data_IF_553166764360
#
_entry.id   IF_553166764360
#
_cell.length_a   1.000
_cell.length_b   1.000
_cell.length_c   1.000
_cell.angle_alpha   90.00
_cell.angle_beta   90.00
_cell.angle_gamma   90.00
#
_symmetry.space_group_name_H-M   'P 1'
#
loop_
_entity.id
_entity.type
_entity.pdbx_description
1 polymer ?
#
# COMPACT_ATOMS: atom_id res chain seq x y z
N UNK A 1 -4.99 17.64 -17.02
CA UNK A 1 -5.13 16.29 -16.33
C UNK A 1 -6.11 16.45 -14.85
N UNK A 2 -6.90 15.53 -14.55
CA UNK A 2 -7.92 15.41 -13.25
C UNK A 2 -6.94 13.78 -13.03
N UNK A 3 -6.62 13.59 -11.59
CA UNK A 3 -6.17 12.13 -10.89
C UNK A 3 -6.92 11.88 -10.24
N UNK A 4 -7.99 10.99 -10.15
CA UNK A 4 -8.66 9.94 -9.29
C UNK A 4 -7.68 9.16 -8.52
N UNK A 5 -6.70 9.26 -7.58
CA UNK A 5 -6.11 8.07 -6.83
C UNK A 5 -7.10 7.34 -5.92
N UNK A 6 -7.18 6.11 -5.69
CA UNK A 6 -7.66 4.84 -4.79
C UNK A 6 -6.48 4.19 -4.03
N UNK A 7 -6.63 4.52 -3.09
CA UNK A 7 -6.11 3.60 -1.88
C UNK A 7 -6.73 3.15 -0.56
N UNK A 8 -6.24 1.97 0.13
CA UNK A 8 -6.54 1.78 0.85
C UNK A 8 -5.74 2.40 2.54
N UNK A 9 -4.96 3.30 2.09
CA UNK A 9 -3.85 3.61 3.17
C UNK A 9 -3.77 5.25 3.13
N UNK A 10 -3.60 5.91 3.85
CA UNK A 10 -3.06 7.04 3.67
C UNK A 10 -2.80 7.87 4.73
N UNK A 11 -1.69 9.16 5.11
CA UNK A 11 -1.69 9.80 6.25
C UNK A 11 -2.84 10.52 6.72
N UNK A 12 -2.63 10.47 8.29
CA UNK A 12 -2.19 9.36 9.30
C UNK A 12 -2.32 7.89 8.87
N UNK A 13 -2.89 7.29 8.67
CA UNK A 13 -3.33 5.83 8.71
C UNK A 13 -2.59 4.99 7.54
N UNK A 14 -1.09 5.12 8.09
CA UNK A 14 -0.09 3.85 7.29
C UNK A 14 -0.04 3.26 8.35
N UNK A 15 0.40 1.86 6.91
CA UNK A 15 0.55 0.46 8.01
C UNK A 15 1.92 0.34 7.02
N UNK A 16 2.15 0.61 5.65
CA UNK A 16 2.77 0.03 5.17
C UNK A 16 3.41 0.61 4.04
N UNK A 17 4.61 0.21 3.13
CA UNK A 17 5.30 1.17 2.15
C UNK A 17 4.28 1.39 1.00
N UNK A 18 3.16 0.95 0.88
CA UNK A 18 2.44 1.31 -0.33
C UNK A 18 1.87 3.03 0.40
N UNK A 19 0.77 3.20 1.62
CA UNK A 19 0.68 4.53 1.95
C UNK A 19 1.73 5.49 1.56
N UNK A 20 2.84 5.36 2.14
CA UNK A 20 4.01 5.94 2.12
C UNK A 20 4.24 6.75 0.61
N UNK A 21 4.06 5.15 -0.10
CA UNK A 21 4.15 5.72 -1.64
C UNK A 21 3.13 6.44 -2.25
N UNK A 22 1.92 6.63 -1.84
CA UNK A 22 0.17 7.29 -2.68
C UNK A 22 0.92 8.64 -1.94
N UNK A 23 1.33 8.43 -0.46
CA UNK A 23 1.46 10.52 -0.03
C UNK A 23 2.36 10.82 -1.06
N UNK A 24 3.54 10.56 -1.30
CA UNK A 24 4.42 11.21 -1.98
C UNK A 24 4.17 11.60 -3.44
N UNK A 25 3.16 10.37 -3.88
CA UNK A 25 2.97 10.19 -5.47
C UNK A 25 1.76 11.60 -5.62
N UNK A 26 0.88 11.03 -4.36
CA UNK A 26 0.29 12.39 -4.68
C UNK A 26 0.55 13.74 -4.35
N UNK A 27 1.41 14.43 -3.59
CA UNK A 27 2.19 15.49 -3.31
C UNK A 27 2.53 15.77 -4.68
N UNK A 28 3.24 14.83 -5.80
CA UNK A 28 4.38 15.14 -6.40
C UNK A 28 3.41 15.47 -7.88
N UNK A 29 2.62 14.56 -7.95
CA UNK A 29 1.37 14.46 -9.24
C UNK A 29 0.73 16.34 -9.00
N UNK A 30 0.04 16.52 -7.45
CA UNK A 30 -0.40 17.77 -7.43
C UNK A 30 0.47 18.86 -8.09
N UNK A 31 1.51 18.85 -8.09
CA UNK A 31 2.69 19.73 -8.72
C UNK A 31 2.16 20.20 -10.04
N UNK A 32 1.74 19.19 -10.50
CA UNK A 32 1.57 19.04 -12.19
C UNK A 32 0.09 19.02 -12.44
N UNK A 33 -1.01 18.35 -11.78
CA UNK A 33 -2.22 18.84 -12.38
C UNK A 33 -3.19 18.46 -10.96
N UNK A 34 -4.41 18.52 -10.75
CA UNK A 34 -5.24 18.56 -9.73
C UNK A 34 -5.24 17.12 -9.73
N UNK A 35 -5.07 16.43 -8.28
CA UNK A 35 -5.73 15.37 -7.52
C UNK A 35 -6.66 14.91 -6.68
N UNK A 36 -7.50 14.52 -6.35
CA UNK A 36 -8.30 13.80 -5.81
C UNK A 36 -7.86 12.35 -4.99
N UNK A 37 -7.72 12.26 -3.85
CA UNK A 37 -6.93 11.08 -2.75
C UNK A 37 -8.58 10.32 -2.67
N UNK A 38 -8.66 9.26 -3.11
CA UNK A 38 -9.60 8.89 -2.10
C UNK A 38 -9.20 7.26 -1.04
N UNK A 39 -8.84 7.38 0.40
CA UNK A 39 -8.62 6.58 1.40
C UNK A 39 -9.54 6.03 2.23
N UNK A 40 -9.25 4.51 2.48
CA UNK A 40 -10.10 4.28 3.87
C UNK A 40 -9.75 5.08 5.35
N UNK A 41 -10.50 5.08 6.11
CA UNK A 41 -10.50 5.81 7.33
C UNK A 41 -11.27 6.97 6.99
N UNK A 42 -11.66 7.77 8.08
CA UNK A 42 -12.46 9.02 8.32
C UNK A 42 -10.81 9.88 8.10
N UNK A 43 -11.03 11.19 7.01
CA UNK A 43 -10.22 12.19 6.82
C UNK A 43 -10.51 13.19 5.70
N UNK A 44 -10.28 14.52 5.86
CA UNK A 44 -10.46 15.60 4.83
C UNK A 44 -9.30 16.32 4.89
N UNK A 45 -8.43 16.68 3.52
CA UNK A 45 -7.26 17.59 3.65
C UNK A 45 -7.52 18.20 1.84
N UNK A 46 -7.35 19.26 2.12
CA UNK A 46 -7.41 20.47 0.90
C UNK A 46 -6.27 21.20 0.88
N UNK A 47 -5.32 20.48 -0.14
CA UNK A 47 -3.53 21.36 -0.20
C UNK A 47 -3.37 21.60 -1.50
N UNK A 48 -4.01 22.79 -2.06
CA UNK A 48 -4.18 23.56 -3.29
C UNK A 48 -4.73 22.67 -3.94
N UNK A 49 -3.95 21.97 -5.17
CA UNK A 49 -4.50 21.01 -6.29
C UNK A 49 -4.58 19.98 -5.39
N UNK A 50 -4.52 19.33 -4.47
CA UNK A 50 -4.51 17.88 -3.74
C UNK A 50 -5.83 18.26 -2.62
N UNK A 51 -6.51 17.19 -3.01
CA UNK A 51 -7.76 17.12 -2.01
C UNK A 51 -7.64 15.28 -1.80
N UNK A 52 -7.43 15.02 -0.28
CA UNK A 52 -7.81 13.82 0.11
C UNK A 52 -9.10 13.11 0.63
N UNK A 53 -9.93 13.09 0.60
CA UNK A 53 -11.41 12.67 0.71
C UNK A 53 -11.34 10.70 1.64
N UNK A 54 -11.23 10.26 2.87
CA UNK A 54 -11.04 9.40 3.76
C UNK A 54 -13.04 9.15 3.71
N UNK A 55 -12.92 7.82 3.66
CA UNK A 55 -14.41 7.20 4.07
C UNK A 55 -14.20 6.23 4.91
N UNK A 56 -15.28 6.24 6.04
CA UNK A 56 -15.13 5.41 7.43
C UNK A 56 -16.19 3.96 6.76
N UNK A 57 -16.08 3.40 6.67
CA UNK A 57 -17.16 1.91 6.48
C UNK A 57 -17.53 1.50 7.86
N UNK A 58 -19.00 1.52 7.57
CA UNK A 58 -19.82 0.78 9.12
C UNK A 58 -19.58 -0.58 8.87
N UNK A 59 -19.18 -1.19 9.83
CA UNK A 59 -18.77 -2.66 9.55
C UNK A 59 -19.98 -2.86 10.25
N UNK A 60 -20.80 -2.70 10.83
CA UNK A 60 -21.88 -3.39 12.17
C UNK A 60 -22.71 -4.34 11.51
N UNK A 61 -23.28 -3.88 9.74
CA UNK A 61 -23.72 -5.19 9.26
C UNK A 61 -23.07 -6.26 8.61
N UNK A 62 -21.44 -6.48 9.23
CA UNK A 62 -20.98 -7.56 8.86
C UNK A 62 -20.88 -8.51 10.14
N UNK A 63 -21.93 -7.95 11.08
CA UNK A 63 -21.31 -8.67 12.67
C UNK A 63 -21.55 -9.90 12.56
N UNK A 64 -22.47 -10.84 11.54
CA UNK A 64 -22.78 -11.82 10.91
C UNK A 64 -22.30 -13.00 10.14
N UNK A 65 -21.16 -12.52 10.26
CA UNK A 65 -20.28 -12.80 9.23
C UNK A 65 -18.55 -13.55 9.75
N UNK A 66 -18.22 -14.58 9.05
CA UNK A 66 -16.95 -15.11 9.94
C UNK A 66 -16.20 -13.58 9.77
N UNK A 67 -15.26 -13.19 10.96
CA UNK A 67 -14.07 -12.02 11.22
C UNK A 67 -13.18 -12.41 9.80
N UNK A 68 -13.05 -13.49 9.34
CA UNK A 68 -11.88 -13.19 8.43
C UNK A 68 -12.47 -12.77 6.87
N UNK A 69 -13.89 -12.64 6.61
CA UNK A 69 -14.62 -11.63 5.54
C UNK A 69 -14.85 -10.44 6.00
N UNK A 70 -14.67 -10.03 7.15
CA UNK A 70 -15.29 -8.86 7.63
C UNK A 70 -13.68 -7.77 6.72
N UNK A 71 -12.60 -7.65 6.35
CA UNK A 71 -11.77 -7.18 6.03
C UNK A 71 -11.76 -7.33 4.14
N UNK A 72 -11.76 -8.03 3.33
CA UNK A 72 -12.57 -7.86 2.45
C UNK A 72 -13.72 -7.25 1.88
N UNK A 73 -14.88 -7.70 3.00
CA UNK A 73 -16.13 -7.06 2.72
C UNK A 73 -16.13 -5.83 2.90
N UNK A 74 -15.46 -5.30 3.99
CA UNK A 74 -14.85 -3.81 4.07
C UNK A 74 -14.19 -3.35 2.93
N UNK A 75 -13.27 -3.54 2.10
CA UNK A 75 -12.82 -3.38 1.06
C UNK A 75 -13.52 -2.80 -0.01
N UNK A 76 -14.35 -3.97 -0.36
CA UNK A 76 -15.84 -3.72 -1.53
C UNK A 76 -16.75 -2.91 -1.43
N UNK A 77 -16.75 -2.56 -0.14
CA UNK A 77 -18.36 -1.61 0.62
C UNK A 77 -17.42 -0.39 0.38
N UNK A 78 -16.38 -0.36 0.75
CA UNK A 78 -15.46 0.85 0.83
C UNK A 78 -15.49 1.54 -0.68
N UNK A 79 -15.17 0.61 -1.91
CA UNK A 79 -14.84 0.89 -3.11
C UNK A 79 -16.35 1.11 -3.63
N UNK A 80 -17.14 0.47 -3.44
CA UNK A 80 -18.77 0.91 -3.77
C UNK A 80 -18.71 2.55 -3.34
N UNK A 81 -18.64 3.07 -2.29
CA UNK A 81 -18.95 4.22 -1.64
C UNK A 81 -17.57 5.30 -2.71
N UNK A 82 -16.62 5.06 -3.13
CA UNK A 82 -15.61 5.65 -3.38
C UNK A 82 -16.32 6.15 -5.27
N UNK A 83 -16.95 5.18 -5.54
CA UNK A 83 -17.44 5.68 -7.15
C UNK A 83 -18.83 5.73 -7.19
N UNK A 84 -19.41 5.49 -5.74
CA UNK A 84 -21.21 6.08 -5.74
C UNK A 84 -21.14 7.36 -5.07
N UNK A 85 -20.32 8.10 -5.00
CA UNK A 85 -20.07 9.51 -4.58
C UNK A 85 -19.46 10.37 -5.96
N UNK A 86 -20.09 9.98 -6.55
CA UNK A 86 -19.36 10.60 -8.46
C UNK A 86 -17.72 10.39 -8.31
N UNK A 87 -17.20 10.67 -9.25
CA UNK A 87 -15.86 10.39 -9.17
C UNK A 87 -15.38 11.81 -9.85
N UNK A 88 -14.30 12.48 -8.67
CA UNK A 88 -13.46 13.42 -8.83
C UNK A 88 -14.65 14.46 -8.43
N UNK A 89 -15.55 14.56 -7.77
CA UNK A 89 -16.12 15.51 -6.97
C UNK A 89 -15.39 16.67 -6.52
N UNK A 90 -13.60 16.49 -5.96
CA UNK A 90 -13.67 17.75 -5.18
C UNK A 90 -12.77 18.17 -6.79
N UNK A 91 -12.55 17.74 -7.74
CA UNK A 91 -11.74 17.87 -8.85
C UNK A 91 -12.91 19.04 -9.73
N UNK A 92 -11.97 19.90 -10.41
CA UNK A 92 -12.63 20.79 -11.40
C UNK A 92 -13.24 20.21 -12.58
N UNK A 93 -14.06 19.57 -12.42
CA UNK A 93 -14.70 18.32 -13.21
C UNK A 93 -14.54 17.08 -13.15
N UNK A 94 -14.66 15.91 -13.63
CA UNK A 94 -15.07 14.73 -13.84
C UNK A 94 -13.13 14.33 -13.92
N UNK A 95 -12.75 12.83 -13.16
CA UNK A 95 -11.49 12.78 -13.04
C UNK A 95 -11.11 11.91 -14.59
N UNK A 96 -10.24 12.36 -14.97
CA UNK A 96 -9.81 11.87 -16.72
C UNK A 96 -9.16 10.43 -16.37
N UNK A 97 -8.51 9.71 -15.19
CA UNK A 97 -7.91 8.29 -15.31
C UNK A 97 -8.04 8.83 -13.40
N UNK A 98 -8.64 6.80 -13.39
CA UNK A 98 -8.52 6.60 -11.99
C UNK A 98 -7.38 5.74 -11.73
N UNK A 99 -6.34 6.09 -10.76
CA UNK A 99 -5.11 5.58 -10.44
C UNK A 99 -5.15 4.74 -9.07
N UNK A 100 -5.14 2.95 -8.92
CA UNK A 100 -5.48 2.41 -8.58
C UNK A 100 -4.22 1.88 -7.43
N UNK A 101 -4.25 1.78 -5.85
CA UNK A 101 -3.44 1.02 -5.42
C UNK A 101 -3.39 -0.34 -4.32
N UNK A 102 -2.85 -0.84 -4.39
CA UNK A 102 -3.36 -2.66 -3.66
C UNK A 102 -4.67 -3.22 -4.34
N UNK A 103 -4.96 -4.29 -4.05
CA UNK A 103 -6.23 -4.62 -4.29
C UNK A 103 -7.29 -3.89 -3.18
N UNK A 104 -7.21 -4.05 -2.58
CA UNK A 104 -8.21 -3.43 -1.49
C UNK A 104 -8.98 -2.22 -2.29
N UNK A 105 -8.34 -1.38 -3.12
CA UNK A 105 -8.88 -0.63 -3.91
C UNK A 105 -9.16 -0.86 -5.49
N UNK A 106 -8.54 -2.11 -5.59
CA UNK A 106 -8.54 -2.13 -7.05
C UNK A 106 -9.93 -2.51 -7.50
N UNK A 107 -11.03 -2.39 -6.77
CA UNK A 107 -12.49 -2.88 -7.46
C UNK A 107 -13.20 -1.33 -7.79
N UNK A 108 -12.67 -0.19 -6.93
CA UNK A 108 -12.91 1.08 -7.44
C UNK A 108 -12.81 1.12 -8.99
N UNK A 109 -11.69 1.03 -9.25
CA UNK A 109 -11.15 1.37 -10.85
C UNK A 109 -11.55 0.50 -11.90
N UNK A 110 -12.26 -0.70 -11.32
CA UNK A 110 -13.24 -1.42 -12.13
C UNK A 110 -14.38 -0.86 -12.42
N UNK A 111 -14.81 -0.35 -11.04
CA UNK A 111 -16.35 0.22 -11.25
C UNK A 111 -16.54 1.36 -12.13
N UNK A 112 -14.95 2.06 -11.60
CA UNK A 112 -15.39 3.32 -12.87
C UNK A 112 -14.87 3.78 -13.99
N UNK A 113 -14.06 2.83 -14.47
CA UNK A 113 -13.87 2.62 -15.82
C UNK A 113 -15.52 1.90 -16.67
N UNK A 114 -15.92 0.90 -15.76
CA UNK A 114 -17.55 0.60 -16.38
C UNK A 114 -18.16 1.39 -16.49
N UNK A 115 -18.21 2.08 -15.36
CA UNK A 115 -19.75 3.70 -14.90
C UNK A 115 -19.79 4.50 -15.60
N UNK A 116 -18.08 4.94 -15.43
CA UNK A 116 -17.46 6.43 -16.11
C UNK A 116 -16.74 6.80 -17.58
N UNK A 117 -16.26 5.58 -17.64
CA UNK A 117 -15.81 4.66 -19.29
C UNK A 117 -13.94 5.90 -19.02
N UNK A 118 -13.53 5.80 -17.71
CA UNK A 118 -12.52 6.18 -18.02
C UNK A 118 -11.59 5.60 -17.53
N UNK A 119 -10.20 5.77 -18.02
CA UNK A 119 -9.28 4.99 -18.18
C UNK A 119 -8.56 4.02 -16.46
N UNK A 120 -8.24 3.18 -16.47
CA UNK A 120 -7.85 2.63 -15.10
C UNK A 120 -6.18 1.78 -15.06
N UNK A 121 -5.70 3.01 -14.20
CA UNK A 121 -4.31 2.42 -14.28
C UNK A 121 -3.79 2.02 -12.72
N UNK A 122 -3.02 0.88 -12.78
CA UNK A 122 -2.66 -0.11 -11.68
C UNK A 122 -1.35 0.33 -10.99
N UNK A 123 -0.69 0.91 -9.53
CA UNK A 123 0.31 0.46 -9.21
C UNK A 123 0.85 -1.32 -8.42
N UNK A 124 1.53 -1.81 -9.11
CA UNK A 124 1.20 -2.82 -8.00
C UNK A 124 2.66 -3.30 -7.27
N UNK A 125 2.28 -3.13 -5.74
CA UNK A 125 3.43 -3.31 -5.19
C UNK A 125 3.33 -4.94 -4.52
N UNK A 126 2.27 -5.36 -4.81
CA UNK A 126 2.74 -6.95 -4.27
C UNK A 126 1.54 -7.33 -4.79
N UNK A 127 2.04 -9.04 -5.30
CA UNK A 127 0.74 -9.76 -5.49
C UNK A 127 0.43 -10.82 -4.73
N UNK A 128 -1.07 -10.81 -4.91
CA UNK A 128 -1.47 -11.95 -3.83
C UNK A 128 -1.18 -13.82 -4.25
N UNK A 129 -0.81 -13.93 -5.56
CA UNK A 129 -0.54 -15.28 -5.77
C UNK A 129 0.84 -15.50 -4.83
N UNK A 130 1.57 -14.64 -4.81
CA UNK A 130 2.64 -14.45 -4.19
C UNK A 130 2.91 -14.51 -2.63
N UNK A 131 1.65 -14.55 -2.40
CA UNK A 131 1.50 -14.27 -0.55
C UNK A 131 0.55 -15.02 -0.06
N UNK A 132 0.63 -16.89 -0.03
CA UNK A 132 -0.34 -17.74 0.07
C UNK A 132 -0.41 -17.81 1.19
N UNK A 133 0.48 -17.11 2.16
CA UNK A 133 0.12 -16.90 3.96
C UNK A 133 -1.17 -16.15 4.50
N UNK A 134 -1.53 -15.45 3.69
CA UNK A 134 -2.75 -14.72 3.78
C UNK A 134 -3.87 -15.50 3.85
N UNK A 135 -3.79 -16.41 3.59
CA UNK A 135 -4.82 -17.76 3.45
C UNK A 135 -4.74 -17.86 5.39
N UNK A 136 -3.95 -17.95 5.53
CA UNK A 136 -4.18 -18.01 7.15
C UNK A 136 -4.74 -16.76 7.79
N UNK A 137 -4.62 -15.92 7.50
CA UNK A 137 -5.35 -14.36 7.73
C UNK A 137 -6.67 -14.27 7.53
N UNK A 138 -7.11 -14.65 6.42
CA UNK A 138 -8.24 -13.76 5.24
C UNK A 138 -9.13 -15.49 5.38
N UNK A 139 -8.76 -16.82 5.13
CA UNK A 139 -9.42 -17.90 4.93
C UNK A 139 -9.79 -17.67 3.69
N UNK A 140 -10.94 -17.71 3.49
CA UNK A 140 -11.44 -17.59 1.69
C UNK A 140 -11.93 -16.37 1.74
N UNK A 141 -11.37 -15.40 2.34
CA UNK A 141 -11.49 -14.32 2.06
C UNK A 141 -10.23 -13.49 0.97
N UNK A 142 -9.09 -14.73 1.27
CA UNK A 142 -8.26 -14.51 0.14
C UNK A 142 -8.53 -14.89 -1.53
N UNK A 143 -9.45 -15.58 -1.28
CA UNK A 143 -10.12 -16.22 -3.16
C UNK A 143 -10.78 -15.25 -3.41
N UNK A 144 -11.26 -14.05 -2.36
CA UNK A 144 -12.02 -12.83 -3.30
C UNK A 144 -10.44 -11.98 -3.59
N UNK A 145 -9.82 -11.91 -2.72
CA UNK A 145 -8.38 -10.58 -2.78
C UNK A 145 -8.03 -11.30 -4.05
N UNK A 146 -7.77 -11.96 -4.76
CA UNK A 146 -6.92 -12.93 -5.68
C UNK A 146 -8.14 -12.91 -6.90
N UNK A 147 -9.54 -12.83 -6.97
CA UNK A 147 -10.16 -12.71 -7.87
C UNK A 147 -10.15 -10.94 -8.15
N UNK A 148 -10.26 -10.55 -7.10
CA UNK A 148 -10.29 -8.71 -7.58
C UNK A 148 -9.29 -8.72 -8.38
N UNK A 149 -7.82 -8.60 -7.46
CA UNK A 149 -6.38 -8.47 -8.31
C UNK A 149 -6.64 -8.52 -9.32
N UNK A 150 -6.91 -9.78 -9.71
CA UNK A 150 -6.57 -11.13 -11.23
C UNK A 150 -7.92 -9.95 -11.99
N UNK A 151 -8.67 -9.60 -11.92
CA UNK A 151 -9.98 -9.06 -12.47
C UNK A 151 -9.42 -7.44 -12.68
N UNK A 152 -8.70 -7.03 -11.82
CA UNK A 152 -8.63 -5.38 -12.27
C UNK A 152 -7.36 -5.68 -12.79
N UNK A 153 -6.10 -6.23 -12.65
CA UNK A 153 -4.51 -6.15 -13.79
C UNK A 153 -5.28 -6.85 -15.08
N UNK A 154 -6.04 -7.27 -15.22
CA UNK A 154 -6.31 -7.92 -16.69
C UNK A 154 -7.36 -7.05 -17.71
N UNK A 155 -7.98 -6.13 -16.83
CA UNK A 155 -9.00 -5.30 -17.68
C UNK A 155 -8.13 -3.67 -17.42
N UNK A 156 -6.98 -3.29 -16.98
CA UNK A 156 -6.44 -2.21 -16.15
C UNK A 156 -5.72 -1.73 -17.88
N UNK A 157 -5.73 -0.65 -18.20
CA UNK A 157 -5.57 0.39 -19.21
C UNK A 157 -3.88 0.37 -19.44
N UNK A 158 -3.28 0.62 -18.14
CA UNK A 158 -2.04 0.58 -17.95
C UNK A 158 -1.41 0.06 -16.58
N UNK A 159 -0.52 -0.64 -16.01
CA UNK A 159 0.06 -1.43 -15.11
C UNK A 159 1.48 -0.66 -14.79
N UNK A 160 1.68 -0.39 -13.79
CA UNK A 160 3.32 -0.13 -13.20
C UNK A 160 3.47 -0.75 -12.30
N UNK A 161 4.40 -1.50 -12.71
CA UNK A 161 5.56 -2.64 -12.18
C UNK A 161 6.36 -1.72 -11.50
N UNK A 162 6.49 -2.31 -9.66
CA UNK A 162 7.69 -1.18 -9.14
C UNK A 162 9.02 -1.82 -9.37
N UNK A 163 9.67 -2.64 -9.76
CA UNK A 163 10.71 -3.56 -10.29
C UNK A 163 10.49 -4.09 -12.00
N UNK A 164 11.72 -4.61 -12.30
CA UNK A 164 11.57 -5.83 -13.51
C UNK A 164 11.12 -6.94 -12.99
N UNK A 165 11.41 -7.59 -11.95
CA UNK A 165 10.90 -9.00 -11.51
C UNK A 165 9.54 -9.00 -10.55
N UNK A 166 8.55 -7.33 -10.64
CA UNK A 166 7.32 -7.73 -10.54
C UNK A 166 6.35 -7.38 -11.57
N UNK A 167 7.02 -6.64 -13.12
CA UNK A 167 6.87 -6.87 -14.71
C UNK A 167 6.38 -8.48 -15.02
N UNK A 168 8.00 -9.04 -14.12
CA UNK A 168 8.20 -10.22 -14.93
C UNK A 168 7.15 -11.76 -14.24
N UNK A 169 6.72 -11.10 -12.71
CA UNK A 169 5.81 -11.55 -12.02
C UNK A 169 4.33 -11.26 -12.41
N UNK A 170 4.10 -10.28 -13.63
CA UNK A 170 2.75 -9.79 -13.80
C UNK A 170 2.32 -10.76 -14.62
N UNK A 171 3.06 -10.57 -15.91
CA UNK A 171 2.94 -11.21 -17.28
C UNK A 171 3.10 -13.29 -16.46
N UNK A 172 3.69 -13.35 -16.11
CA UNK A 172 3.67 -14.80 -15.82
C UNK A 172 2.26 -15.15 -15.09
N UNK A 173 1.44 -14.52 -14.01
CA UNK A 173 0.78 -15.09 -13.26
C UNK A 173 -0.88 -14.66 -13.68
N UNK A 174 -0.98 -13.32 -15.14
CA UNK A 174 -1.77 -12.90 -15.00
C UNK A 174 -2.11 -13.13 -16.64
N UNK A 175 -2.93 -12.83 -17.46
CA UNK A 175 -3.36 -12.65 -18.91
C UNK A 175 -3.00 -11.16 -19.01
N UNK A 176 -1.81 -10.69 -19.33
CA UNK A 176 -1.59 -9.18 -19.52
C UNK A 176 -1.19 -9.17 -20.21
N UNK A 177 -1.43 -8.19 -21.49
CA UNK A 177 -0.81 -7.96 -22.72
C UNK A 177 0.64 -6.74 -22.24
N UNK A 178 1.80 -7.41 -22.85
CA UNK A 178 3.40 -6.73 -21.95
C UNK A 178 3.29 -5.21 -22.38
N UNK A 179 2.60 -5.05 -23.54
CA UNK A 179 2.75 -3.72 -23.83
C UNK A 179 2.02 -2.62 -22.32
N UNK A 180 0.99 -2.94 -21.48
CA UNK A 180 0.36 -2.56 -20.73
C UNK A 180 0.96 -2.15 -19.79
N UNK A 181 2.39 -3.24 -19.64
CA UNK A 181 2.55 -2.71 -18.29
C UNK A 181 4.21 -2.40 -18.20
N UNK A 182 4.96 -1.32 -17.71
CA UNK A 182 5.55 -0.15 -17.25
C UNK A 182 6.32 -0.60 -16.19
N UNK A 183 7.54 -0.90 -16.50
CA UNK A 183 8.24 -0.38 -15.22
C UNK A 183 8.67 0.81 -14.68
N UNK A 184 8.06 1.21 -13.68
CA UNK A 184 8.30 2.78 -12.69
C UNK A 184 8.72 2.08 -11.23
N UNK A 185 10.04 2.20 -11.06
CA UNK A 185 10.47 2.14 -9.29
C UNK A 185 10.14 2.80 -8.51
N UNK A 186 9.87 2.79 -7.71
CA UNK A 186 9.22 3.78 -6.48
C UNK A 186 10.37 5.08 -6.09
N UNK A 187 10.20 6.34 -5.94
CA UNK A 187 11.11 7.23 -5.68
C UNK A 187 11.35 7.38 -4.06
N UNK A 188 12.12 8.34 -4.01
CA UNK A 188 12.43 8.56 -2.44
C UNK A 188 12.98 9.77 -2.42
N UNK A 189 12.46 10.69 -1.58
CA UNK A 189 12.84 12.44 -1.44
C UNK A 189 14.18 12.19 -0.83
N UNK A 190 15.15 13.07 -1.63
CA UNK A 190 16.48 12.60 -1.50
C UNK A 190 17.06 13.63 -0.84
N UNK A 191 16.16 15.01 -0.68
CA UNK A 191 16.20 16.35 0.13
C UNK A 191 16.03 15.63 1.52
N UNK A 192 14.69 15.25 1.79
CA UNK A 192 14.48 14.56 3.01
C UNK A 192 15.35 13.48 3.73
N UNK A 193 15.63 12.35 2.85
CA UNK A 193 16.29 11.01 3.19
C UNK A 193 17.85 11.37 2.80
N UNK A 194 18.24 11.73 3.41
CA UNK A 194 19.95 11.83 3.05
C UNK A 194 21.44 11.39 4.38
N UNK A 195 22.16 11.25 4.08
CA UNK A 195 22.90 10.43 4.87
C UNK A 195 23.08 11.94 6.12
N UNK A 196 22.99 11.15 7.12
CA UNK A 196 23.53 12.56 8.26
C UNK A 196 24.04 12.14 9.10
N UNK A 197 25.15 12.39 9.59
CA UNK A 197 26.36 12.11 10.97
C UNK A 197 25.67 12.62 12.07
N UNK A 198 25.09 11.91 13.20
CA UNK A 198 24.15 12.97 14.30
C UNK A 198 24.62 11.54 15.39
N UNK A 199 25.76 11.85 16.15
CA UNK A 199 25.76 10.31 17.43
C UNK A 199 25.47 10.51 18.32
N UNK A 200 24.72 11.75 18.67
CA UNK A 200 24.16 12.47 19.82
C UNK A 200 22.52 11.78 19.46
N UNK A 201 22.07 11.84 18.33
CA UNK A 201 20.72 11.60 18.62
C UNK A 201 20.62 9.85 17.88
N UNK A 202 21.79 8.76 17.67
CA UNK A 202 22.06 7.64 17.97
C UNK A 202 21.58 7.35 19.48
N UNK A 203 22.42 8.10 20.25
CA UNK A 203 22.95 7.94 21.68
C UNK A 203 21.71 8.14 22.50
N UNK A 204 20.55 8.97 22.19
CA UNK A 204 19.47 8.77 22.33
C UNK A 204 18.28 7.71 22.49
N UNK A 205 18.68 6.34 21.66
CA UNK A 205 18.24 5.05 21.82
C UNK A 205 19.04 4.01 22.38
N UNK A 206 19.62 4.59 23.25
CA UNK A 206 20.96 3.73 23.79
C UNK A 206 21.96 2.98 22.81
N UNK A 207 22.11 3.73 21.72
CA UNK A 207 23.18 2.77 20.84
C UNK A 207 24.19 3.56 20.83
N UNK A 208 25.52 2.74 21.36
CA UNK A 208 26.75 3.49 21.47
C UNK A 208 27.66 3.90 19.65
N UNK A 209 27.76 4.73 19.39
CA UNK A 209 27.85 5.48 18.10
C UNK A 209 29.18 5.19 17.95
N UNK A 210 30.40 4.49 18.69
CA UNK A 210 31.28 4.06 18.57
C UNK A 210 32.13 2.48 18.58
N UNK A 211 30.53 1.57 18.39
CA UNK A 211 30.70 0.48 18.57
C UNK A 211 29.54 0.45 16.93
N UNK A 212 30.07 -0.88 16.05
CA UNK A 212 29.23 -0.94 14.79
C UNK A 212 28.14 -1.37 14.81
N UNK A 213 26.99 -1.79 14.46
CA UNK A 213 25.77 -2.40 14.57
C UNK A 213 25.17 -3.04 13.38
N UNK A 214 24.64 -3.75 13.62
CA UNK A 214 23.68 -4.00 12.62
C UNK A 214 22.18 -3.91 12.87
N UNK A 215 21.56 -3.18 11.73
CA UNK A 215 20.23 -2.50 12.01
C UNK A 215 19.24 -3.38 11.07
N UNK A 216 18.27 -3.43 11.57
CA UNK A 216 17.18 -3.92 11.27
C UNK A 216 15.98 -2.59 11.28
N UNK A 217 15.17 -2.45 10.39
CA UNK A 217 13.68 -1.45 9.73
C UNK A 217 13.04 -1.76 9.31
N UNK A 218 11.62 -2.32 9.97
CA UNK A 218 10.57 -2.81 9.44
C UNK A 218 9.75 -3.59 10.37
N UNK A 219 8.60 -3.74 9.78
CA UNK A 219 7.35 -4.12 10.59
C UNK A 219 7.70 -5.53 11.52
N UNK A 220 7.27 -5.97 12.70
CA UNK A 220 7.53 -7.12 13.27
C UNK A 220 6.06 -7.86 12.46
N UNK A 221 6.59 -8.44 11.43
CA UNK A 221 5.97 -9.62 10.55
C UNK A 221 6.81 -10.55 10.47
N UNK A 222 6.20 -12.11 9.98
CA UNK A 222 6.89 -13.13 10.05
C UNK A 222 7.38 -12.69 8.35
N UNK A 223 7.14 -11.86 7.45
CA UNK A 223 7.45 -12.13 6.30
C UNK A 223 8.85 -11.20 6.29
N UNK A 224 8.91 -10.74 7.17
CA UNK A 224 10.74 -9.18 7.12
C UNK A 224 11.38 -10.41 8.06
N UNK A 225 11.07 -11.50 8.52
CA UNK A 225 12.01 -12.66 8.88
C UNK A 225 13.01 -12.40 10.15
N UNK A 226 12.06 -11.37 11.06
CA UNK A 226 13.17 -11.04 12.46
C UNK A 226 12.68 -12.31 13.17
N UNK A 227 12.32 -13.62 13.18
CA UNK A 227 12.44 -14.47 14.00
C UNK A 227 13.96 -15.12 13.25
N UNK A 228 14.17 -15.45 12.06
CA UNK A 228 15.19 -15.65 11.78
C UNK A 228 16.68 -15.11 12.61
N UNK A 229 16.48 -13.27 11.95
CA UNK A 229 17.18 -12.42 12.93
C UNK A 229 17.24 -12.66 14.05
N UNK A 230 16.42 -13.01 14.86
CA UNK A 230 16.74 -13.18 16.35
C UNK A 230 17.08 -15.17 16.64
N UNK A 231 16.94 -15.61 16.14
CA UNK A 231 17.79 -16.67 16.39
C UNK A 231 19.05 -16.70 16.04
N UNK A 232 19.40 -15.98 14.86
CA UNK A 232 20.93 -15.85 14.33
C UNK A 232 21.63 -14.73 15.57
N UNK A 233 21.36 -13.70 16.17
CA UNK A 233 21.90 -13.16 16.86
C UNK A 233 22.97 -13.40 18.29
N UNK A 234 22.98 -14.56 18.79
CA UNK A 234 23.71 -15.69 19.56
C UNK A 234 24.71 -16.05 18.88
N UNK A 235 24.60 -16.15 17.50
CA UNK A 235 26.19 -16.31 16.38
C UNK A 235 26.92 -14.69 15.93
N UNK A 236 25.81 -13.98 16.05
CA UNK A 236 26.32 -12.72 15.94
C UNK A 236 27.62 -12.48 16.84
N UNK A 237 28.84 -11.29 15.77
CA UNK A 237 30.12 -11.42 16.81
C UNK A 237 29.85 -10.05 18.29
N UNK A 238 29.85 -10.61 19.37
CA UNK A 238 29.63 -9.63 20.08
C UNK A 238 29.85 -8.32 20.90
N UNK A 239 30.84 -8.07 19.59
CA UNK A 239 31.45 -6.57 19.48
C UNK A 239 30.35 -5.76 19.02
N UNK A 240 29.54 -6.13 18.07
CA UNK A 240 28.22 -5.87 17.45
C UNK A 240 27.40 -5.39 18.49
N UNK A 241 26.15 -4.18 18.40
CA UNK A 241 25.30 -4.16 18.45
C UNK A 241 24.28 -4.55 17.31
N UNK A 242 23.26 -5.01 17.85
CA UNK A 242 21.82 -5.57 17.46
C UNK A 242 20.51 -4.31 17.56
N UNK A 243 20.36 -3.66 16.65
CA UNK A 243 18.83 -2.58 16.42
C UNK A 243 18.07 -2.85 15.76
N UNK A 244 16.70 -2.75 16.66
CA UNK A 244 15.90 -3.26 16.10
C UNK A 244 15.22 -1.98 15.77
N UNK A 245 14.57 -1.45 14.90
CA UNK A 245 13.70 0.10 14.26
C UNK A 245 12.48 -0.88 13.91
N UNK A 246 11.17 -1.30 14.51
CA UNK A 246 10.23 -1.87 14.92
C UNK A 246 8.97 -1.16 15.09
N UNK A 247 7.92 -1.36 14.68
CA UNK A 247 6.72 -1.13 15.64
C UNK A 247 5.81 -2.25 16.15
N UNK A 248 4.95 -2.35 17.09
CA UNK A 248 4.60 -3.04 17.36
C UNK A 248 4.13 -4.85 16.70
N UNK A 249 4.05 -5.84 16.89
CA UNK A 249 4.04 -7.20 16.97
C UNK A 249 2.70 -7.33 15.55
N UNK A 250 2.48 -7.90 14.45
CA UNK A 250 0.98 -7.97 13.78
C UNK A 250 0.34 -8.79 14.22
N UNK A 251 1.09 -9.97 15.02
CA UNK A 251 -0.09 -11.38 15.57
C UNK A 251 0.68 -11.64 17.08
N UNK A 252 -0.31 -12.17 17.73
CA UNK A 252 0.25 -12.61 19.08
C UNK A 252 1.22 -13.71 19.01
N UNK A 253 1.62 -14.57 18.08
CA UNK A 253 3.15 -15.45 17.61
C UNK A 253 4.09 -14.72 17.59
N UNK A 254 3.71 -13.16 17.10
CA UNK A 254 5.43 -12.90 16.64
C UNK A 254 5.17 -11.84 18.48
N UNK A 255 4.80 -11.88 19.46
CA UNK A 255 4.56 -11.26 20.53
C UNK A 255 5.48 -11.75 21.77
N UNK A 256 5.34 -13.26 21.51
CA UNK A 256 5.78 -14.20 21.79
C UNK A 256 7.40 -14.79 21.48
#
# INVERSE_FOLDING_TARGET
MRVLLTTNEYPPYVYGGAGVHVEYLSRELAKLTQVEVRSFHDQAVDEGQLHVRGIKMDTTHFAGCPQSFVSPLKALSTCLAFVGQGIGDDLDGTAEVIHCHTWYAHFSGILAKILYNIPMVITVHSLEPLRPWKREQLGHGYDLSRWIEKTALETADAIIAVSRSTRDDILRLFDVEPTRVVVIPNGIDTEEYHPTHDPEAIAKFGIDPKRPYVLFVGRMTRQKGLYYLLQAIPHIDPSLQVVLCAGDADTLAMQR
#
